data_IF_552011630373
#
_entry.id   IF_552011630373
#
_cell.length_a   1.000
_cell.length_b   1.000
_cell.length_c   1.000
_cell.angle_alpha   90.00
_cell.angle_beta   90.00
_cell.angle_gamma   90.00
#
_symmetry.space_group_name_H-M   'P 1'
#
loop_
_entity.id
_entity.type
_entity.pdbx_description
1 polymer ?
#
# COMPACT_ATOMS: atom_id res chain seq x y z
N UNK A 1 5.49 -4.05 4.27
CA UNK A 1 7.22 -3.32 3.85
C UNK A 1 7.52 -2.34 4.26
N UNK A 2 8.26 -2.54 5.23
CA UNK A 2 8.80 -0.97 5.40
C UNK A 2 10.30 -0.56 4.59
N UNK A 3 9.89 0.25 3.17
CA UNK A 3 11.41 0.46 2.91
C UNK A 3 11.42 1.28 3.22
N UNK A 4 13.03 0.56 3.92
CA UNK A 4 14.01 1.26 4.08
C UNK A 4 15.17 2.52 3.56
N UNK A 5 14.77 3.24 3.14
CA UNK A 5 16.05 4.26 2.33
C UNK A 5 16.76 4.51 3.05
N UNK A 6 18.02 3.16 2.17
CA UNK A 6 19.13 3.54 2.66
C UNK A 6 20.02 5.04 1.85
N UNK A 7 20.30 6.12 3.00
CA UNK A 7 20.83 7.45 3.20
C UNK A 7 22.07 7.12 3.73
N UNK A 8 23.53 7.34 2.78
CA UNK A 8 24.49 8.15 3.06
C UNK A 8 24.59 8.69 4.91
N UNK A 9 25.33 7.95 5.57
CA UNK A 9 26.08 8.06 6.98
C UNK A 9 26.48 9.45 6.66
N UNK A 10 25.34 10.53 7.13
CA UNK A 10 25.77 12.15 8.06
C UNK A 10 25.89 11.60 9.16
N UNK A 11 27.26 11.99 9.72
CA UNK A 11 27.83 11.79 11.39
C UNK A 11 26.26 12.50 12.11
N UNK A 12 25.13 11.94 12.43
CA UNK A 12 24.08 12.70 13.19
C UNK A 12 24.60 12.77 14.58
N UNK A 13 24.86 13.53 15.48
CA UNK A 13 24.78 13.61 16.66
C UNK A 13 23.41 13.25 17.42
N UNK A 14 23.73 12.08 18.03
CA UNK A 14 22.11 11.79 18.57
C UNK A 14 21.83 12.37 20.12
N UNK A 15 20.95 13.30 19.92
CA UNK A 15 20.92 14.04 21.08
C UNK A 15 20.01 13.40 22.39
N UNK A 16 19.06 12.55 21.87
CA UNK A 16 18.45 11.25 22.82
C UNK A 16 17.19 10.47 22.06
N UNK A 17 16.28 10.08 22.56
CA UNK A 17 15.34 8.86 22.47
C UNK A 17 14.03 9.03 23.04
N UNK A 18 13.01 8.53 22.31
CA UNK A 18 11.64 9.45 22.71
C UNK A 18 10.82 7.81 22.63
N UNK A 19 10.42 7.17 23.90
CA UNK A 19 9.14 5.93 24.05
C UNK A 19 8.00 6.52 23.37
N UNK A 20 7.55 6.08 22.67
CA UNK A 20 6.09 6.23 22.00
C UNK A 20 5.24 4.61 22.39
N UNK A 21 4.66 4.36 23.48
CA UNK A 21 3.69 3.79 23.44
C UNK A 21 2.48 3.52 22.65
N UNK A 22 2.74 1.82 21.62
CA UNK A 22 1.37 1.57 20.98
C UNK A 22 0.22 2.13 21.20
N UNK A 23 -0.15 1.60 21.97
CA UNK A 23 -1.68 1.87 22.97
C UNK A 23 -1.91 3.32 22.84
N UNK A 24 -1.22 4.30 22.29
CA UNK A 24 -1.39 5.70 22.49
C UNK A 24 -1.97 5.96 20.87
N UNK A 25 -1.43 5.67 19.38
CA UNK A 25 -1.51 5.44 18.22
C UNK A 25 -1.99 4.39 17.85
N UNK A 26 -3.06 3.09 18.66
CA UNK A 26 -3.79 2.50 17.78
C UNK A 26 -5.30 3.35 17.51
N UNK A 27 -5.34 2.45 16.53
CA UNK A 27 -7.00 3.48 15.90
C UNK A 27 -6.65 3.30 14.19
N UNK A 28 -5.61 3.38 13.18
CA UNK A 28 -5.47 3.85 12.19
C UNK A 28 -5.19 4.97 11.94
N UNK A 29 -6.07 5.91 13.16
CA UNK A 29 -5.73 7.69 12.91
C UNK A 29 -4.30 8.20 13.27
N UNK A 30 -4.01 9.25 12.70
CA UNK A 30 -3.00 10.10 12.71
C UNK A 30 -2.90 10.48 14.19
N UNK A 31 -2.28 10.39 15.35
CA UNK A 31 -1.95 11.12 16.53
C UNK A 31 -1.08 11.82 16.74
N UNK A 32 -1.03 13.19 16.89
CA UNK A 32 -0.17 14.30 17.23
C UNK A 32 -0.26 14.91 18.81
N UNK A 33 0.73 13.92 19.23
CA UNK A 33 1.08 14.16 20.53
C UNK A 33 2.63 14.84 20.91
N UNK A 34 2.74 15.50 22.33
CA UNK A 34 3.95 15.98 22.73
C UNK A 34 4.31 14.97 23.25
N UNK A 35 5.97 14.31 23.12
CA UNK A 35 6.19 13.21 24.07
C UNK A 35 7.88 14.01 24.24
N UNK A 36 7.89 13.40 25.63
CA UNK A 36 9.32 13.68 26.56
C UNK A 36 10.69 13.16 25.60
N UNK A 37 11.77 14.01 25.61
CA UNK A 37 13.04 13.30 24.90
C UNK A 37 13.92 13.00 25.79
N UNK A 38 13.99 11.90 25.88
CA UNK A 38 15.20 11.25 27.46
C UNK A 38 16.52 11.55 26.75
N UNK A 39 17.62 12.03 27.29
CA UNK A 39 18.87 12.06 26.75
C UNK A 39 19.65 11.03 28.08
N UNK A 40 21.01 10.41 27.28
CA UNK A 40 21.61 9.53 28.04
C UNK A 40 22.81 10.04 28.81
N UNK A 41 22.86 11.07 29.63
CA UNK A 41 23.86 11.42 30.23
C UNK A 41 24.82 10.60 31.27
N UNK A 42 26.27 10.68 30.68
CA UNK A 42 26.85 9.93 31.42
C UNK A 42 27.54 10.76 32.43
N UNK A 43 26.63 10.82 33.79
CA UNK A 43 27.26 10.53 34.78
C UNK A 43 28.51 9.90 35.59
N UNK A 44 29.17 10.27 36.23
CA UNK A 44 30.59 8.72 36.52
C UNK A 44 29.84 8.45 38.00
N UNK A 45 28.52 7.94 37.94
CA UNK A 45 28.09 7.31 39.27
C UNK A 45 27.37 6.45 38.48
N UNK A 46 27.27 4.65 39.05
CA UNK A 46 26.50 3.92 38.64
C UNK A 46 24.74 3.65 38.62
N UNK A 47 24.17 4.91 38.17
CA UNK A 47 23.01 4.89 37.72
C UNK A 47 22.66 5.76 36.66
N UNK A 48 22.16 5.41 35.39
CA UNK A 48 21.72 5.76 34.16
C UNK A 48 20.45 6.88 34.74
N UNK A 49 20.13 8.01 35.21
CA UNK A 49 19.98 8.60 35.17
C UNK A 49 18.86 9.41 34.17
N UNK A 50 17.54 9.78 34.17
CA UNK A 50 16.78 9.70 32.79
C UNK A 50 16.07 10.96 32.96
N UNK A 51 16.88 12.04 32.08
CA UNK A 51 16.28 13.63 31.96
C UNK A 51 15.76 13.63 30.99
N UNK A 52 14.52 14.58 31.68
CA UNK A 52 13.70 15.18 30.28
C UNK A 52 14.15 16.34 29.76
N UNK A 53 14.82 16.71 29.08
CA UNK A 53 15.18 17.64 28.67
C UNK A 53 14.60 18.69 27.98
N UNK A 54 13.59 18.27 26.79
CA UNK A 54 12.80 18.84 26.08
C UNK A 54 11.25 17.97 25.64
N UNK A 55 10.30 18.73 25.37
CA UNK A 55 9.34 18.18 24.58
C UNK A 55 9.46 17.96 22.82
N UNK A 56 9.09 16.83 21.90
CA UNK A 56 9.17 16.78 21.16
C UNK A 56 7.64 16.70 20.60
N UNK A 57 7.02 17.33 19.47
CA UNK A 57 5.19 17.41 18.89
C UNK A 57 5.64 16.18 17.78
N UNK A 58 5.19 14.69 17.81
CA UNK A 58 5.20 13.94 16.86
C UNK A 58 3.91 13.38 16.46
N UNK A 59 3.44 13.70 15.14
CA UNK A 59 2.37 12.95 14.51
C UNK A 59 2.79 11.86 14.05
N UNK A 60 2.23 10.78 14.25
CA UNK A 60 2.58 9.29 13.72
C UNK A 60 0.92 8.27 13.61
N UNK A 61 1.14 7.34 13.05
CA UNK A 61 0.08 6.54 12.92
C UNK A 61 0.72 5.10 12.74
N UNK A 62 -0.39 4.16 13.13
CA UNK A 62 0.41 2.73 13.25
C UNK A 62 -0.67 2.30 12.45
N UNK A 63 -0.47 0.85 12.07
CA UNK A 63 -1.37 -0.28 11.46
C UNK A 63 -0.42 -1.53 11.06
N UNK A 64 -1.26 -2.45 12.38
CA UNK A 64 -0.96 -3.69 12.00
C UNK A 64 -1.64 -4.29 11.32
N UNK A 65 -0.98 -4.99 10.07
CA UNK A 65 -1.82 -5.35 8.56
C UNK A 65 -1.28 -7.27 9.08
N UNK A 66 -1.96 -8.16 9.01
CA UNK A 66 -2.08 -9.63 9.42
C UNK A 66 -1.71 -10.07 7.67
N UNK A 67 -0.80 -10.84 7.60
CA UNK A 67 -0.81 -11.65 6.00
C UNK A 67 -0.88 -12.83 6.18
N UNK A 68 -1.30 -13.64 5.76
CA UNK A 68 -1.77 -15.12 5.77
C UNK A 68 -0.93 -15.70 5.32
N UNK A 69 -0.65 -17.28 5.16
CA UNK A 69 0.66 -17.95 4.70
C UNK A 69 -0.24 -17.82 3.40
N UNK A 70 0.74 -18.06 1.86
CA UNK A 70 0.15 -18.69 1.12
C UNK A 70 -0.91 -19.50 0.49
N UNK A 71 -1.10 -20.42 1.23
CA UNK A 71 -1.70 -21.44 1.39
C UNK A 71 -3.42 -21.51 1.21
N UNK A 72 -3.56 -20.50 2.36
CA UNK A 72 -5.05 -19.73 2.48
C UNK A 72 -5.60 -19.01 1.48
N UNK A 73 -4.80 -18.50 0.51
CA UNK A 73 -5.18 -17.83 -0.79
C UNK A 73 -5.51 -18.40 -1.85
N UNK A 74 -5.52 -19.79 -1.61
CA UNK A 74 -5.39 -20.34 -2.84
C UNK A 74 -6.74 -20.44 -4.12
N UNK A 75 -7.56 -20.60 -3.11
CA UNK A 75 -9.06 -20.48 -3.77
C UNK A 75 -9.10 -19.35 -4.15
N UNK A 76 -8.97 -18.48 -3.39
CA UNK A 76 -8.96 -16.88 -3.95
C UNK A 76 -8.08 -16.44 -5.61
N UNK A 77 -7.02 -17.33 -5.65
CA UNK A 77 -5.97 -17.43 -6.85
C UNK A 77 -6.99 -17.99 -7.70
N UNK A 78 -7.99 -18.57 -7.41
CA UNK A 78 -8.59 -19.96 -8.72
C UNK A 78 -9.92 -19.63 -9.42
N UNK A 79 -10.44 -18.55 -8.21
CA UNK A 79 -11.32 -17.87 -8.27
C UNK A 79 -11.14 -16.13 -9.56
N UNK A 80 -10.26 -15.97 -8.93
CA UNK A 80 -9.59 -14.62 -9.62
C UNK A 80 -9.27 -15.22 -11.19
N UNK A 81 -8.66 -16.06 -11.27
CA UNK A 81 -8.15 -16.81 -12.42
C UNK A 81 -9.44 -17.17 -13.34
N UNK A 82 -10.41 -17.56 -12.55
CA UNK A 82 -11.60 -18.14 -13.28
C UNK A 82 -12.72 -17.26 -13.70
N UNK A 83 -12.64 -15.87 -12.68
CA UNK A 83 -13.94 -15.29 -12.60
C UNK A 83 -13.84 -13.61 -12.90
N UNK A 84 -12.54 -13.50 -12.65
CA UNK A 84 -11.86 -11.77 -12.86
C UNK A 84 -13.17 -10.79 -13.81
N UNK A 85 -13.27 -11.19 -14.99
CA UNK A 85 -14.45 -10.55 -15.62
C UNK A 85 -16.03 -10.34 -15.16
N UNK A 86 -16.26 -11.63 -14.55
CA UNK A 86 -17.68 -11.11 -13.78
C UNK A 86 -17.80 -10.56 -12.09
N UNK A 87 -15.84 -10.42 -11.66
CA UNK A 87 -15.94 -9.38 -10.35
C UNK A 87 -15.45 -8.46 -10.99
N UNK A 88 -15.34 -7.98 -11.89
CA UNK A 88 -14.80 -6.36 -12.28
C UNK A 88 -16.49 -5.81 -12.96
N UNK A 89 -17.15 -6.72 -13.36
CA UNK A 89 -18.71 -6.41 -13.99
C UNK A 89 -19.46 -6.11 -12.76
N UNK A 90 -19.13 -6.44 -11.68
CA UNK A 90 -19.81 -6.08 -10.19
C UNK A 90 -19.54 -5.37 -10.00
N UNK A 91 -18.19 -5.22 -9.54
CA UNK A 91 -18.03 -4.16 -8.81
C UNK A 91 -17.84 -2.54 -9.20
N UNK A 92 -17.34 -2.42 -10.90
CA UNK A 92 -17.09 -1.50 -11.28
C UNK A 92 -18.30 -0.39 -11.27
N UNK A 93 -19.16 -0.40 -11.16
CA UNK A 93 -20.76 0.18 -10.88
C UNK A 93 -21.02 0.26 -9.21
N UNK A 94 -20.25 0.21 -8.27
CA UNK A 94 -20.36 0.14 -6.59
C UNK A 94 -18.92 0.67 -6.34
N UNK A 95 -18.04 0.64 -7.21
CA UNK A 95 -16.90 1.26 -6.52
C UNK A 95 -16.19 3.22 -7.14
N UNK A 96 -15.44 3.50 -6.07
CA UNK A 96 -15.06 4.81 -6.35
C UNK A 96 -13.76 4.82 -7.82
N UNK A 97 -13.77 5.78 -8.32
CA UNK A 97 -12.54 5.98 -9.41
C UNK A 97 -11.38 5.26 -8.61
N UNK A 98 -10.83 5.84 -7.55
CA UNK A 98 -9.81 5.41 -6.25
C UNK A 98 -9.75 4.02 -6.18
N UNK A 99 -10.63 3.42 -5.92
CA UNK A 99 -10.73 2.19 -5.88
C UNK A 99 -10.70 1.17 -7.31
N UNK A 100 -11.08 1.59 -8.38
CA UNK A 100 -10.89 1.25 -10.09
C UNK A 100 -9.67 0.71 -9.87
N UNK A 101 -8.71 2.16 -9.39
CA UNK A 101 -6.99 2.46 -10.18
C UNK A 101 -6.70 1.05 -9.11
N UNK A 102 -7.05 1.11 -8.14
CA UNK A 102 -6.41 0.21 -6.78
C UNK A 102 -6.80 -1.48 -7.22
N UNK A 103 -7.89 -1.57 -7.50
CA UNK A 103 -8.86 -2.96 -7.70
C UNK A 103 -7.86 -3.34 -9.07
N UNK A 104 -7.41 -2.32 -10.12
CA UNK A 104 -6.72 -2.81 -11.44
C UNK A 104 -5.53 -2.87 -11.26
N UNK A 105 -4.88 -2.34 -10.54
CA UNK A 105 -3.23 -2.33 -9.87
C UNK A 105 -3.18 -3.68 -9.23
N UNK A 106 -4.18 -4.00 -8.56
CA UNK A 106 -3.92 -5.48 -7.76
C UNK A 106 -4.50 -6.18 -8.54
N UNK A 107 -5.12 -6.60 -9.10
CA UNK A 107 -5.50 -7.91 -10.04
C UNK A 107 -4.70 -7.91 -11.42
N UNK A 108 -3.81 -6.53 -12.02
CA UNK A 108 -2.62 -6.74 -13.16
C UNK A 108 -1.23 -7.36 -12.44
N UNK A 109 -1.37 -7.02 -11.21
CA UNK A 109 -0.20 -7.85 -10.49
C UNK A 109 -0.13 -9.25 -9.88
N UNK A 110 -1.53 -9.66 -9.42
CA UNK A 110 -2.05 -11.01 -9.44
C UNK A 110 -1.84 -11.71 -10.93
N UNK A 111 -2.17 -11.21 -11.54
CA UNK A 111 -2.28 -11.95 -13.30
C UNK A 111 -0.93 -11.73 -13.84
N UNK A 112 -0.14 -10.97 -13.26
CA UNK A 112 1.46 -11.04 -13.71
C UNK A 112 1.87 -12.35 -12.99
N UNK A 113 1.81 -12.77 -11.61
CA UNK A 113 2.17 -13.09 -10.84
C UNK A 113 2.01 -14.74 -11.29
N UNK A 114 0.61 -14.53 -11.64
CA UNK A 114 0.03 -15.89 -12.22
C UNK A 114 0.32 -16.33 -13.91
N UNK A 115 1.21 -15.66 -14.30
CA UNK A 115 1.78 -15.62 -15.97
C UNK A 115 0.56 -15.50 -17.08
N UNK A 116 -0.67 -15.12 -16.59
CA UNK A 116 -1.58 -14.85 -17.58
C UNK A 116 -2.21 -13.09 -17.63
N UNK A 117 -1.45 -12.24 -17.37
CA UNK A 117 -1.53 -10.72 -17.83
C UNK A 117 -1.48 -10.12 -19.09
N UNK A 118 -1.39 -11.34 -20.31
CA UNK A 118 -1.59 -10.46 -21.64
C UNK A 118 -2.82 -11.22 -22.09
N UNK A 119 -3.28 -12.41 -21.33
CA UNK A 119 -4.77 -12.74 -21.90
C UNK A 119 -5.74 -12.12 -20.98
N UNK A 120 -5.63 -11.49 -19.65
CA UNK A 120 -6.27 -10.71 -18.82
C UNK A 120 -6.78 -9.62 -19.76
N UNK A 121 -5.39 -8.84 -20.03
CA UNK A 121 -5.25 -7.24 -20.51
C UNK A 121 -6.17 -7.28 -21.97
N UNK A 122 -6.14 -8.66 -22.71
CA UNK A 122 -7.08 -8.31 -23.74
C UNK A 122 -8.48 -8.96 -23.50
N UNK A 123 -8.72 -9.47 -22.71
CA UNK A 123 -10.41 -10.28 -22.05
C UNK A 123 -11.02 -8.92 -21.77
N UNK A 124 -10.10 -7.90 -20.77
CA UNK A 124 -10.55 -6.85 -20.30
C UNK A 124 -10.79 -5.80 -21.53
N UNK A 125 -10.31 -5.69 -22.64
CA UNK A 125 -10.09 -4.19 -23.38
C UNK A 125 -11.35 -5.23 -24.08
N UNK A 126 -11.61 -6.51 -24.85
CA UNK A 126 -12.61 -6.96 -25.20
C UNK A 126 -13.43 -6.67 -24.66
N UNK A 127 -13.74 -6.96 -23.69
CA UNK A 127 -15.45 -6.77 -22.38
C UNK A 127 -15.58 -5.42 -22.96
N UNK A 128 -14.47 -4.59 -22.86
CA UNK A 128 -15.21 -3.13 -22.61
C UNK A 128 -15.59 -2.31 -24.02
N UNK A 129 -15.25 -2.88 -24.97
CA UNK A 129 -15.49 -2.61 -26.56
C UNK A 129 -16.76 -3.11 -26.60
N UNK A 130 -17.24 -3.93 -26.36
CA UNK A 130 -18.61 -4.66 -26.68
C UNK A 130 -19.43 -4.01 -25.49
N UNK A 131 -18.93 -3.43 -24.39
CA UNK A 131 -19.75 -3.17 -23.60
C UNK A 131 -20.37 -1.86 -23.20
N UNK A 132 -19.69 -0.77 -24.29
CA UNK A 132 -19.93 0.54 -24.86
C UNK A 132 -19.90 0.92 -26.57
N UNK A 133 -21.67 1.32 -26.23
CA UNK A 133 -22.45 1.54 -27.61
C UNK A 133 -21.43 2.63 -28.37
N UNK A 134 -20.61 3.79 -27.41
CA UNK A 134 -19.98 4.87 -28.55
C UNK A 134 -18.73 4.91 -28.68
N UNK A 135 -18.44 4.52 -29.46
CA UNK A 135 -16.34 4.35 -29.44
C UNK A 135 -16.07 5.71 -29.17
N UNK A 136 -16.67 6.64 -29.30
CA UNK A 136 -16.47 8.14 -28.55
C UNK A 136 -15.72 8.47 -27.11
N UNK A 137 -16.63 7.04 -26.03
CA UNK A 137 -16.41 7.00 -24.92
C UNK A 137 -15.41 5.71 -24.59
N UNK A 138 -14.73 5.21 -25.29
CA UNK A 138 -14.01 4.08 -25.37
C UNK A 138 -12.55 4.44 -24.85
N UNK A 139 -12.04 3.90 -24.17
CA UNK A 139 -10.76 4.23 -23.58
C UNK A 139 -10.61 5.71 -22.68
N UNK A 140 -11.69 6.26 -22.36
CA UNK A 140 -11.75 7.51 -21.33
C UNK A 140 -11.09 6.51 -19.59
N UNK A 141 -9.93 7.04 -19.43
CA UNK A 141 -9.42 6.86 -18.58
C UNK A 141 -9.61 6.75 -16.45
N UNK A 142 -11.00 6.30 -17.15
CA UNK A 142 -11.94 6.19 -15.78
C UNK A 142 -12.24 4.66 -15.88
N UNK A 143 -12.15 3.87 -17.26
CA UNK A 143 -12.51 2.33 -16.61
C UNK A 143 -11.43 1.72 -15.63
N UNK A 144 -11.67 0.49 -15.73
CA UNK A 144 -10.76 -0.60 -14.87
C UNK A 144 -10.12 -1.40 -16.37
N UNK A 145 -10.25 -0.89 -17.63
CA UNK A 145 -9.41 -1.97 -18.49
C UNK A 145 -8.34 -0.78 -18.95
N UNK A 146 -8.65 0.71 -18.38
CA UNK A 146 -7.70 1.39 -18.85
C UNK A 146 -6.30 1.87 -17.88
N UNK A 147 -7.03 1.71 -16.80
CA UNK A 147 -6.50 1.49 -15.88
C UNK A 147 -5.24 0.40 -15.37
N UNK A 148 -6.04 -0.85 -16.01
CA UNK A 148 -5.49 -1.84 -16.14
C UNK A 148 -3.81 -2.12 -16.77
N UNK A 149 -4.27 -1.65 -18.01
CA UNK A 149 -3.53 -1.41 -18.78
C UNK A 149 -1.97 -0.24 -18.46
N UNK A 150 -2.61 0.47 -17.79
CA UNK A 150 -1.57 1.51 -17.40
C UNK A 150 -0.63 1.18 -16.36
N UNK A 151 -1.13 0.37 -15.32
CA UNK A 151 -0.65 -0.27 -14.46
C UNK A 151 0.53 -1.29 -14.58
N UNK A 152 -0.17 -2.20 -16.00
CA UNK A 152 0.78 -3.72 -16.48
C UNK A 152 1.76 -2.19 -17.10
N UNK A 153 1.68 -1.00 -17.97
CA UNK A 153 2.73 -1.03 -18.99
C UNK A 153 4.22 0.00 -17.83
N UNK A 154 3.17 0.37 -16.61
CA UNK A 154 4.24 0.47 -15.27
C UNK A 154 5.11 -0.72 -14.93
N UNK A 155 4.06 -1.70 -14.52
CA UNK A 155 5.28 -2.87 -14.36
C UNK A 155 5.82 -3.38 -15.01
N UNK A 156 5.82 -3.45 -16.71
CA UNK A 156 7.01 -4.20 -17.34
C UNK A 156 7.69 -2.99 -17.38
N UNK A 157 8.03 -1.29 -17.48
CA UNK A 157 8.73 -0.52 -17.59
C UNK A 157 9.74 -0.15 -16.36
N UNK A 158 9.81 -1.08 -15.10
CA UNK A 158 10.08 -0.74 -14.48
C UNK A 158 11.38 -1.91 -13.92
N UNK A 159 11.15 -2.80 -14.83
CA UNK A 159 11.64 -4.27 -14.77
C UNK A 159 13.08 -3.78 -15.69
#
# INVERSE_FOLDING_TARGET
ICRELERRKKRYNEIGYVDIPLSTITGNQFVEQWYPVYTITSSNSKEKIRDTTFNIRIKAKYQAIDILPLDKYQQLQQYIERDYLRLIRILEPHISLRDKDELATSLTRIAQYLSFSTSFLVDIVKAEIQSTPDLTLTFRGNSIATKAMEAYMKLIGET
#
